data_IF_224387077790
#
_entry.id   IF_224387077790
#
_cell.length_a   1.000
_cell.length_b   1.000
_cell.length_c   1.000
_cell.angle_alpha   90.00
_cell.angle_beta   90.00
_cell.angle_gamma   90.00
#
_symmetry.space_group_name_H-M   'P 1'
#
loop_
_entity.id
_entity.type
_entity.pdbx_description
1 polymer ?
#
# COMPACT_ATOMS: atom_id res chain seq x y z
N UNK A 1 16.79 12.10 -39.06
CA UNK A 1 16.55 13.27 -37.95
C UNK A 1 16.55 12.25 -36.67
N UNK A 2 18.56 12.46 -35.89
CA UNK A 2 18.76 11.72 -35.45
C UNK A 2 18.24 12.20 -33.75
N UNK A 3 16.88 11.34 -33.68
CA UNK A 3 16.48 11.51 -31.85
C UNK A 3 17.69 11.19 -31.15
N UNK A 4 17.84 12.31 -30.10
CA UNK A 4 19.43 11.79 -29.37
C UNK A 4 18.52 10.77 -28.40
N UNK A 5 19.64 9.39 -27.98
CA UNK A 5 18.96 8.18 -27.44
C UNK A 5 18.50 9.04 -26.39
N UNK A 6 19.33 9.84 -25.59
CA UNK A 6 18.73 10.24 -24.38
C UNK A 6 17.33 11.07 -24.17
N UNK A 7 16.52 11.44 -25.66
CA UNK A 7 14.80 11.39 -25.36
C UNK A 7 14.49 9.77 -25.28
N UNK A 8 14.65 9.13 -25.70
CA UNK A 8 14.07 7.98 -25.37
C UNK A 8 14.07 7.27 -24.68
N UNK A 9 15.50 7.44 -23.42
CA UNK A 9 15.30 7.19 -22.38
C UNK A 9 14.32 7.73 -21.10
N UNK A 10 14.67 9.24 -21.64
CA UNK A 10 13.59 10.13 -20.59
C UNK A 10 12.16 9.75 -20.98
N UNK A 11 12.10 9.75 -22.28
CA UNK A 11 10.54 9.05 -22.42
C UNK A 11 10.09 7.98 -21.63
N UNK A 12 10.65 6.75 -22.06
CA UNK A 12 10.84 5.64 -21.15
C UNK A 12 11.08 5.76 -19.48
N UNK A 13 11.46 6.53 -18.81
CA UNK A 13 11.87 6.81 -17.09
C UNK A 13 9.96 7.71 -16.91
N UNK A 14 9.42 8.89 -18.05
CA UNK A 14 8.28 9.06 -18.03
C UNK A 14 7.19 8.19 -17.86
N UNK A 15 7.42 7.12 -18.85
CA UNK A 15 5.58 6.57 -19.18
C UNK A 15 6.02 5.57 -17.98
N UNK A 16 7.51 4.79 -17.27
CA UNK A 16 6.99 3.94 -15.79
C UNK A 16 6.90 5.24 -14.88
N UNK A 17 6.75 6.02 -15.04
CA UNK A 17 6.36 7.24 -13.75
C UNK A 17 5.10 7.36 -13.83
N UNK A 18 4.74 7.32 -15.19
CA UNK A 18 3.31 8.24 -15.14
C UNK A 18 2.55 6.57 -14.73
N UNK A 19 3.06 5.44 -15.16
CA UNK A 19 2.22 4.24 -14.88
C UNK A 19 2.47 4.26 -13.35
N UNK A 20 3.28 4.19 -13.13
CA UNK A 20 3.44 3.89 -10.84
C UNK A 20 2.18 5.05 -10.47
N UNK A 21 2.40 6.10 -11.06
CA UNK A 21 1.52 7.41 -10.07
C UNK A 21 -0.02 7.21 -10.27
N UNK A 22 -0.74 6.00 -11.83
CA UNK A 22 -1.66 5.68 -12.21
C UNK A 22 -2.30 4.50 -10.91
N UNK A 23 -0.66 3.87 -10.85
CA UNK A 23 -1.32 2.52 -9.92
C UNK A 23 -1.78 3.01 -8.57
N UNK A 24 -0.96 3.72 -7.74
CA UNK A 24 -0.32 4.27 -6.56
C UNK A 24 -2.24 5.16 -6.67
N UNK A 25 -3.13 5.54 -7.58
CA UNK A 25 -3.82 6.49 -7.63
C UNK A 25 -5.38 5.68 -8.01
N UNK A 26 -5.12 4.41 -8.02
CA UNK A 26 -6.18 3.42 -8.38
C UNK A 26 -7.20 3.47 -7.41
N UNK A 27 -8.29 3.87 -7.61
CA UNK A 27 -9.73 3.81 -6.68
C UNK A 27 -9.88 2.40 -5.50
N UNK A 28 -9.14 1.41 -6.30
CA UNK A 28 -9.74 -0.27 -5.81
C UNK A 28 -8.42 0.07 -4.53
N UNK A 29 -8.17 0.76 -4.45
CA UNK A 29 -6.95 0.82 -2.86
C UNK A 29 -7.75 2.16 -2.07
N UNK A 30 -8.75 2.82 -2.53
CA UNK A 30 -9.03 3.75 -1.48
C UNK A 30 -10.00 3.20 0.00
N UNK A 31 -10.76 2.06 -0.22
CA UNK A 31 -11.15 1.69 1.05
C UNK A 31 -10.36 1.35 1.16
N UNK A 32 -9.15 0.21 1.34
CA UNK A 32 -7.90 -0.21 1.80
C UNK A 32 -6.98 0.95 2.75
N UNK A 33 -6.80 1.88 2.28
CA UNK A 33 -6.26 3.24 2.89
C UNK A 33 -7.31 3.78 3.65
N UNK A 34 -8.73 4.29 3.65
CA UNK A 34 -9.46 3.95 4.78
C UNK A 34 -9.45 3.85 6.05
N UNK A 35 -9.17 2.18 5.55
CA UNK A 35 -8.99 1.47 7.23
C UNK A 35 -7.36 1.46 7.81
N UNK A 36 -6.52 1.02 6.72
CA UNK A 36 -5.40 1.16 7.07
C UNK A 36 -4.56 2.57 7.43
N UNK A 37 -4.89 3.63 6.88
CA UNK A 37 -4.49 5.24 7.96
C UNK A 37 -5.16 5.29 9.06
N UNK A 38 -5.95 4.88 10.05
CA UNK A 38 -6.60 4.92 11.36
C UNK A 38 -4.98 4.01 12.07
N UNK A 39 -5.04 2.86 11.31
CA UNK A 39 -3.63 2.39 12.05
C UNK A 39 -2.20 2.57 11.90
N UNK A 40 -2.09 3.30 10.78
CA UNK A 40 -0.54 4.28 11.15
C UNK A 40 -0.58 5.51 11.63
N UNK A 41 -1.78 6.18 12.60
CA UNK A 41 -2.28 7.19 12.73
C UNK A 41 -1.91 7.03 14.51
N UNK A 42 -2.20 5.73 14.76
CA UNK A 42 -2.37 4.81 16.13
C UNK A 42 -3.74 5.03 16.90
N UNK A 43 -4.77 5.20 16.29
CA UNK A 43 -6.07 5.21 16.57
C UNK A 43 -6.19 3.38 16.46
N UNK A 44 -6.76 3.57 18.18
CA UNK A 44 -6.57 1.96 18.49
C UNK A 44 -8.25 1.58 18.03
N UNK A 45 -8.91 2.11 17.61
CA UNK A 45 -10.34 1.41 17.53
C UNK A 45 -10.24 0.48 16.36
N UNK A 46 -8.85 0.50 15.46
CA UNK A 46 -8.80 0.08 13.84
C UNK A 46 -8.08 -1.43 14.56
N UNK A 47 -7.94 -2.60 14.29
CA UNK A 47 -6.05 -2.91 14.78
C UNK A 47 -6.48 -4.11 13.22
N UNK A 48 -5.40 -5.21 13.16
CA UNK A 48 -5.39 -6.11 12.41
C UNK A 48 -5.36 -7.11 13.41
N UNK A 49 -5.75 -8.18 13.13
CA UNK A 49 -5.96 -9.39 13.80
C UNK A 49 -5.66 -11.01 12.53
N UNK A 50 -5.33 -11.70 13.01
CA UNK A 50 -4.80 -13.25 12.33
C UNK A 50 -6.15 -14.03 12.00
N UNK A 51 -5.93 -15.29 11.46
CA UNK A 51 -6.69 -16.02 11.17
C UNK A 51 -7.53 -16.32 13.43
N UNK A 52 -6.26 -16.87 14.08
CA UNK A 52 -6.78 -17.21 15.37
C UNK A 52 -7.13 -15.98 16.28
N UNK A 53 -7.90 -14.95 15.50
CA UNK A 53 -8.33 -13.78 16.22
C UNK A 53 -7.25 -12.65 17.52
N UNK A 54 -5.97 -13.05 16.85
CA UNK A 54 -4.71 -12.43 17.75
C UNK A 54 -4.91 -11.18 17.74
N UNK A 55 -4.36 -10.16 17.80
CA UNK A 55 -4.17 -8.48 18.08
C UNK A 55 -2.45 -8.81 17.21
N UNK A 56 -2.03 -8.53 15.85
CA UNK A 56 -0.63 -8.42 15.07
C UNK A 56 -0.46 -7.07 14.20
N UNK A 57 -1.40 -6.16 15.40
CA UNK A 57 -1.20 -4.67 14.54
C UNK A 57 0.10 -3.98 14.51
N UNK A 58 1.20 -4.18 15.66
CA UNK A 58 2.39 -3.97 15.66
C UNK A 58 2.78 -4.48 14.80
N UNK A 59 3.10 -5.78 14.21
CA UNK A 59 3.99 -6.56 13.54
C UNK A 59 3.94 -6.10 12.13
N UNK A 60 2.18 -6.15 11.61
CA UNK A 60 1.94 -5.38 10.55
C UNK A 60 2.39 -4.44 10.23
N UNK A 61 2.15 -3.38 10.97
CA UNK A 61 2.44 -1.93 10.78
C UNK A 61 4.14 -2.13 10.85
N UNK A 62 5.37 -2.83 11.59
CA UNK A 62 6.39 -2.94 11.24
C UNK A 62 7.20 -3.26 10.22
N UNK A 63 6.12 -4.08 9.33
CA UNK A 63 6.42 -5.57 8.38
C UNK A 63 5.96 -4.49 7.19
N UNK A 64 5.12 -3.37 7.50
CA UNK A 64 4.35 -2.78 6.03
C UNK A 64 4.66 -1.56 6.03
N UNK A 65 5.43 -0.99 6.73
CA UNK A 65 5.81 0.48 7.42
C UNK A 65 6.38 1.63 5.77
N UNK A 66 7.77 0.50 5.36
CA UNK A 66 8.00 1.03 3.85
C UNK A 66 6.47 1.35 2.90
N UNK A 67 5.95 0.32 2.69
CA UNK A 67 4.61 0.23 2.09
C UNK A 67 3.52 1.29 2.15
N UNK A 68 3.04 1.72 3.29
CA UNK A 68 2.54 2.71 3.61
C UNK A 68 3.20 3.89 3.27
N UNK A 69 4.48 4.51 3.69
CA UNK A 69 5.40 5.65 3.47
C UNK A 69 5.47 5.31 1.64
N UNK A 70 5.29 4.72 0.83
CA UNK A 70 5.35 4.63 -0.48
C UNK A 70 4.05 5.05 -1.40
N UNK A 71 3.60 4.64 -0.21
CA UNK A 71 1.29 4.63 -1.19
C UNK A 71 1.35 3.19 -1.75
N UNK A 72 2.04 2.03 -1.38
CA UNK A 72 2.42 0.68 -2.24
C UNK A 72 1.29 0.14 -1.20
N UNK A 73 -0.18 0.59 -1.48
CA UNK A 73 -0.96 -0.04 -1.01
C UNK A 73 -1.53 -1.41 -1.60
N UNK A 74 -1.37 -2.25 -2.74
CA UNK A 74 -1.12 -3.13 -3.52
C UNK A 74 -0.60 -4.03 -2.41
N UNK A 75 0.64 -3.21 -2.31
CA UNK A 75 1.58 -4.51 -1.87
C UNK A 75 1.36 -4.83 -0.24
N UNK A 76 0.19 -3.64 0.68
CA UNK A 76 -0.31 -3.67 1.82
C UNK A 76 -1.46 -5.07 1.44
N UNK A 77 -2.02 -5.00 0.76
CA UNK A 77 -3.60 -5.98 0.53
C UNK A 77 -2.22 -7.56 0.12
N UNK A 78 -1.34 -7.50 -0.57
CA UNK A 78 -0.77 -8.57 -0.93
C UNK A 78 -0.41 -9.32 0.20
N UNK A 79 0.36 -8.36 1.06
CA UNK A 79 1.03 -8.73 2.80
C UNK A 79 -0.74 -9.23 3.33
N UNK A 80 -1.74 -8.66 3.86
CA UNK A 80 -2.90 -8.75 4.12
C UNK A 80 -3.10 -10.51 3.66
N UNK A 81 -3.46 -10.82 2.55
CA UNK A 81 -4.12 -11.99 1.70
C UNK A 81 -3.49 -12.86 2.20
N UNK A 82 -1.69 -12.86 1.88
CA UNK A 82 -0.59 -13.44 2.56
C UNK A 82 -0.16 -14.04 3.73
N UNK A 83 -0.80 -12.96 4.39
CA UNK A 83 -0.86 -13.61 5.90
C UNK A 83 -2.10 -13.98 6.51
N UNK A 84 -3.27 -14.05 5.96
CA UNK A 84 -4.66 -14.57 6.35
C UNK A 84 -4.93 -13.36 7.17
N UNK A 85 -4.78 -12.42 7.44
CA UNK A 85 -5.12 -11.30 7.82
C UNK A 85 -6.31 -10.47 7.86
N UNK A 86 -6.99 -9.89 8.45
CA UNK A 86 -7.99 -9.69 8.89
C UNK A 86 -8.05 -8.01 9.36
N UNK A 87 -8.77 -6.87 8.53
CA UNK A 87 -8.51 -5.76 9.37
C UNK A 87 -10.50 -5.67 9.89
N UNK A 88 -9.78 -5.25 11.33
CA UNK A 88 -11.19 -5.06 12.38
C UNK A 88 -11.20 -3.90 12.73
N UNK A 89 -12.36 -3.76 13.06
CA UNK A 89 -13.01 -2.12 14.11
C UNK A 89 -13.50 -2.36 15.02
N UNK A 90 -13.48 -1.74 16.18
CA UNK A 90 -14.23 -2.30 16.92
C UNK A 90 -15.54 -0.75 17.11
N UNK A 91 -16.27 -1.46 17.26
CA UNK A 91 -17.58 -0.85 17.21
C UNK A 91 -17.68 0.14 18.74
#
# INVERSE_FOLDING_TARGET
>A
MKLKKWYVCLAIVCIVCFGYIMYIMNPEFDDLKRFINPIYEGDKSYRVVNEENKDVTEAFIQDTRLYHTFKFYGKIKDYISDNNLTLSKDS
#
